data_IF_267954066248
#
_entry.id   IF_267954066248
#
_cell.length_a   1.000
_cell.length_b   1.000
_cell.length_c   1.000
_cell.angle_alpha   90.00
_cell.angle_beta   90.00
_cell.angle_gamma   90.00
#
_symmetry.space_group_name_H-M   'P 1'
#
loop_
_entity.id
_entity.type
_entity.pdbx_description
1 polymer ?
#
# COMPACT_ATOMS: atom_id res chain seq x y z
N UNK A 1 -15.07 1.18 12.08
CA UNK A 1 -13.59 2.20 11.58
C UNK A 1 -13.42 2.76 10.19
N UNK A 2 -13.28 4.41 10.40
CA UNK A 2 -13.78 4.87 8.72
C UNK A 2 -12.41 4.98 8.03
N UNK A 3 -12.85 3.92 6.50
CA UNK A 3 -12.17 4.08 5.81
C UNK A 3 -12.58 4.39 4.05
N UNK A 4 -11.15 5.24 3.58
CA UNK A 4 -11.17 5.72 2.26
C UNK A 4 -10.78 4.19 1.12
N UNK A 5 -11.48 4.22 0.35
CA UNK A 5 -10.99 3.67 -1.08
C UNK A 5 -11.04 4.44 -2.46
N UNK A 6 -10.34 3.87 -3.06
CA UNK A 6 -9.38 4.28 -4.86
C UNK A 6 -8.41 4.97 -3.88
N UNK A 7 -8.24 4.78 -3.15
CA UNK A 7 -6.55 5.58 -2.64
C UNK A 7 -5.40 5.50 -3.76
N UNK A 8 -5.31 4.85 -4.75
CA UNK A 8 -4.39 4.93 -6.13
C UNK A 8 -5.17 6.03 -6.82
N UNK A 9 -5.81 6.66 -6.67
CA UNK A 9 -6.72 7.74 -7.57
C UNK A 9 -6.63 8.92 -7.38
N UNK A 10 -6.81 10.21 -8.20
CA UNK A 10 -6.79 11.56 -7.29
C UNK A 10 -7.70 11.75 -6.56
N UNK A 11 -7.09 12.44 -5.55
CA UNK A 11 -8.03 12.57 -4.18
C UNK A 11 -9.54 12.81 -4.43
N UNK A 12 -9.62 13.48 -5.01
CA UNK A 12 -11.32 14.28 -5.58
C UNK A 12 -12.02 12.83 -5.80
N UNK A 13 -11.32 11.58 -6.35
CA UNK A 13 -12.18 10.75 -7.10
C UNK A 13 -12.46 9.21 -5.52
N UNK A 14 -11.42 9.98 -4.26
CA UNK A 14 -11.82 8.62 -2.68
C UNK A 14 -13.41 8.71 -2.78
N UNK A 15 -13.45 7.62 -2.05
CA UNK A 15 -15.19 7.04 -1.43
C UNK A 15 -14.84 7.08 0.22
N UNK A 16 -15.60 7.59 0.58
CA UNK A 16 -15.24 7.54 2.40
C UNK A 16 -16.36 6.61 2.84
N UNK A 17 -16.08 5.65 3.51
CA UNK A 17 -17.20 4.37 3.84
C UNK A 17 -16.97 4.27 5.89
N UNK A 18 -17.74 3.41 6.08
CA UNK A 18 -17.72 2.60 7.81
C UNK A 18 -17.24 1.41 7.86
N UNK A 19 -16.75 0.98 7.93
CA UNK A 19 -15.76 -0.74 7.37
C UNK A 19 -16.55 -1.59 8.97
N UNK A 20 -17.43 -2.24 8.83
CA UNK A 20 -18.11 -2.77 10.26
C UNK A 20 -17.06 -3.36 10.96
N UNK A 21 -16.39 -3.41 12.16
CA UNK A 21 -15.89 -3.93 12.79
C UNK A 21 -16.32 -4.77 13.57
N UNK A 22 -16.47 -6.04 13.21
CA UNK A 22 -17.14 -7.17 14.23
C UNK A 22 -16.42 -7.13 16.00
N UNK A 23 -17.28 -6.59 16.56
CA UNK A 23 -17.35 -6.07 18.17
C UNK A 23 -17.51 -7.94 18.49
N UNK A 24 -16.83 -8.54 18.83
CA UNK A 24 -16.37 -10.26 18.96
C UNK A 24 -14.68 -9.91 19.82
N UNK A 25 -14.94 -11.25 20.31
CA UNK A 25 -13.27 -11.42 20.99
C UNK A 25 -12.09 -10.65 20.44
N UNK A 26 -11.99 -9.70 21.47
CA UNK A 26 -11.21 -8.45 21.06
C UNK A 26 -9.76 -8.65 20.27
N UNK A 27 -9.56 -9.44 19.42
CA UNK A 27 -8.10 -9.10 18.77
C UNK A 27 -8.17 -8.82 16.99
N UNK A 28 -7.41 -7.41 16.74
CA UNK A 28 -7.29 -7.29 15.55
C UNK A 28 -6.55 -7.99 15.56
N UNK A 29 -6.59 -8.70 14.34
CA UNK A 29 -5.46 -9.61 13.63
C UNK A 29 -4.88 -8.48 12.30
N UNK A 30 -3.36 -8.44 13.14
CA UNK A 30 -2.49 -7.94 11.90
C UNK A 30 -2.06 -8.72 10.80
N UNK A 31 -2.44 -7.57 9.54
CA UNK A 31 -2.16 -8.01 8.07
C UNK A 31 -0.76 -8.30 7.81
N UNK A 32 -0.55 -10.02 7.99
CA UNK A 32 0.87 -10.30 7.01
C UNK A 32 0.31 -9.99 5.67
N UNK A 33 1.55 -9.73 5.01
CA UNK A 33 2.16 -9.75 3.52
C UNK A 33 1.61 -11.51 3.28
N UNK A 34 0.44 -11.16 2.59
CA UNK A 34 -0.33 -11.72 1.88
C UNK A 34 0.65 -12.49 0.52
N UNK A 35 1.13 -13.78 -0.02
CA UNK A 35 1.63 -13.90 -1.58
C UNK A 35 0.91 -13.32 -2.57
N UNK A 36 0.39 -12.26 -2.36
CA UNK A 36 -0.24 -11.74 -3.81
C UNK A 36 0.81 -11.57 -4.49
N UNK A 37 0.88 -12.36 -5.34
CA UNK A 37 1.53 -12.62 -7.07
C UNK A 37 2.05 -11.73 -8.07
N UNK A 38 1.23 -11.09 -7.65
CA UNK A 38 1.67 -10.02 -8.83
C UNK A 38 2.54 -8.51 -7.76
N UNK A 39 2.56 -8.21 -6.22
CA UNK A 39 3.52 -7.83 -6.02
C UNK A 39 4.99 -8.59 -5.99
N UNK A 40 4.85 -9.64 -5.39
CA UNK A 40 6.01 -10.43 -5.35
C UNK A 40 6.85 -11.04 -7.05
N UNK A 41 5.75 -11.22 -7.93
CA UNK A 41 6.49 -11.02 -9.83
C UNK A 41 7.12 -9.76 -9.85
N UNK A 42 6.54 -8.74 -9.40
CA UNK A 42 7.31 -7.75 -9.74
C UNK A 42 8.51 -7.57 -9.10
N UNK A 43 8.33 -8.09 -7.61
CA UNK A 43 9.34 -7.84 -6.97
C UNK A 43 10.88 -8.64 -6.93
N UNK A 44 10.34 -9.96 -7.85
CA UNK A 44 11.28 -10.76 -8.28
C UNK A 44 12.26 -10.29 -9.53
N UNK A 45 11.55 -9.95 -10.81
CA UNK A 45 12.09 -9.11 -11.19
C UNK A 45 12.44 -7.88 -11.27
N UNK A 46 11.95 -7.24 -10.23
CA UNK A 46 13.11 -5.80 -9.86
C UNK A 46 14.16 -6.28 -8.81
N UNK A 47 14.20 -7.17 -8.19
CA UNK A 47 15.47 -7.44 -7.54
C UNK A 47 16.79 -7.80 -8.32
N UNK A 48 16.30 -8.40 -9.20
CA UNK A 48 17.04 -8.52 -10.59
C UNK A 48 17.86 -7.58 -11.14
N UNK A 49 17.07 -6.25 -11.38
CA UNK A 49 17.28 -5.09 -11.66
C UNK A 49 18.23 -3.87 -9.88
N UNK A 50 17.37 -4.05 -9.57
CA UNK A 50 18.20 -3.89 -8.08
C UNK A 50 19.70 -3.52 -7.72
N UNK A 51 20.28 -5.19 -8.00
CA UNK A 51 21.32 -5.06 -7.55
C UNK A 51 21.91 -4.33 -9.07
N UNK A 52 21.62 -3.78 -9.33
CA UNK A 52 22.24 -3.25 -10.71
C UNK A 52 22.19 -1.60 -10.34
N UNK A 53 20.71 -1.28 -9.84
CA UNK A 53 20.30 0.12 -9.81
C UNK A 53 20.09 0.45 -8.58
N UNK A 54 21.27 0.87 -7.60
CA UNK A 54 21.18 1.18 -6.26
C UNK A 54 20.31 2.66 -7.04
N UNK A 55 19.23 2.89 -6.69
CA UNK A 55 18.18 4.22 -6.85
C UNK A 55 17.86 5.02 -5.25
N UNK A 56 19.05 5.64 -5.71
CA UNK A 56 19.05 7.03 -4.64
C UNK A 56 17.37 7.41 -4.28
N UNK A 57 16.58 7.19 -3.79
CA UNK A 57 15.61 7.76 -4.25
C UNK A 57 15.71 9.48 -2.95
N UNK A 58 14.97 10.45 -4.04
CA UNK A 58 15.14 11.93 -3.21
C UNK A 58 14.24 12.74 -2.12
N UNK A 59 14.52 12.99 -1.06
CA UNK A 59 13.60 12.97 -0.29
C UNK A 59 12.66 13.51 -0.39
N UNK A 60 11.36 13.23 0.29
CA UNK A 60 9.89 13.38 0.61
C UNK A 60 9.68 15.40 -0.05
N UNK A 61 9.37 15.59 -1.43
CA UNK A 61 9.09 16.94 -1.44
C UNK A 61 7.54 17.03 -1.49
N UNK A 62 7.31 17.92 -0.43
CA UNK A 62 6.03 18.85 -0.34
C UNK A 62 5.57 19.92 -1.39
N UNK A 63 6.57 20.50 -1.84
CA UNK A 63 6.42 21.62 -2.55
C UNK A 63 6.70 21.15 -4.02
N UNK A 64 5.90 21.80 -5.50
CA UNK A 64 6.29 21.77 -6.62
C UNK A 64 6.44 20.23 -7.35
N UNK A 65 6.21 19.87 -8.27
CA UNK A 65 6.25 18.44 -9.47
C UNK A 65 8.34 18.83 -9.68
#
# INVERSE_FOLDING_TARGET
MATMTNSKSHVNKWKSGALPTKIGRRTIHPSFETEHRETHDLFRCTLATLLFMCRNPRPLQYDGP
#
